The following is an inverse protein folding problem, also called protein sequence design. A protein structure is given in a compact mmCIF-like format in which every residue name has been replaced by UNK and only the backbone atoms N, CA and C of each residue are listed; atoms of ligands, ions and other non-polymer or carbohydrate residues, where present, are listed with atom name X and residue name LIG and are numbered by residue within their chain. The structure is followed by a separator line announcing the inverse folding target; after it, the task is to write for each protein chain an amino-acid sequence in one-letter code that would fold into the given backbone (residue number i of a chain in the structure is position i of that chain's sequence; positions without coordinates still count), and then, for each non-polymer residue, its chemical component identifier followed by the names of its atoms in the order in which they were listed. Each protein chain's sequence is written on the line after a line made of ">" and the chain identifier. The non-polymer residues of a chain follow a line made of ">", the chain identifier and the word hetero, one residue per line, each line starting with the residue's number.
data_IF_220632246911
#
_entry.id   IF_220632246911
#
_cell.length_a   1.000
_cell.length_b   1.000
_cell.length_c   1.000
_cell.angle_alpha   90.00
_cell.angle_beta   90.00
_cell.angle_gamma   90.00
#
_symmetry.space_group_name_H-M   'P 1'
#
loop_
_entity.id
_entity.type
_entity.pdbx_description
1 polymer ?
#
# COMPACT_ATOMS: atom_id res chain seq x y z
N UNK A 1 -9.53 -6.88 21.19
CA UNK A 1 -8.47 -5.08 21.68
C UNK A 1 -8.20 -4.42 20.30
N UNK A 2 -7.06 -5.43 19.75
CA UNK A 2 -6.22 -4.59 18.23
C UNK A 2 -7.55 -3.92 16.91
N UNK A 3 -8.18 -4.14 16.64
CA UNK A 3 -9.60 -3.89 15.94
C UNK A 3 -10.14 -2.74 16.58
N UNK A 4 -10.24 -2.98 18.02
CA UNK A 4 -11.32 -1.99 18.62
C UNK A 4 -10.71 -0.85 19.23
N UNK A 5 -9.31 -0.90 19.15
CA UNK A 5 -8.60 0.08 20.26
C UNK A 5 -7.78 1.15 19.27
N UNK A 6 -6.76 0.32 18.44
CA UNK A 6 -5.47 0.24 17.96
C UNK A 6 -6.00 1.03 16.52
N UNK A 7 -6.85 0.44 15.69
CA UNK A 7 -7.25 0.50 14.65
C UNK A 7 -7.69 1.85 14.32
N UNK A 8 -8.69 2.02 15.54
CA UNK A 8 -9.39 3.26 14.99
C UNK A 8 -8.37 4.61 15.82
N UNK A 9 -7.71 4.15 16.84
CA UNK A 9 -6.81 5.60 16.97
C UNK A 9 -5.65 5.58 15.96
N UNK A 10 -5.09 4.86 15.45
CA UNK A 10 -4.31 5.08 14.31
C UNK A 10 -4.87 5.47 13.19
N UNK A 11 -6.29 5.11 12.69
CA UNK A 11 -7.00 5.62 11.80
C UNK A 11 -7.57 7.07 11.78
N UNK A 12 -7.59 7.15 13.03
CA UNK A 12 -8.40 8.57 13.48
C UNK A 12 -8.32 10.10 12.39
N UNK A 13 -9.12 10.53 12.28
CA UNK A 13 -9.98 11.33 10.47
C UNK A 13 -9.06 10.91 9.22
N UNK A 14 -8.50 10.00 9.48
CA UNK A 14 -7.89 9.10 7.95
C UNK A 14 -8.92 9.09 6.56
N UNK A 15 -10.26 9.62 7.05
CA UNK A 15 -11.58 9.92 6.62
C UNK A 15 -11.31 11.26 5.05
N UNK A 16 -10.74 12.29 6.42
CA UNK A 16 -10.62 13.70 5.61
C UNK A 16 -9.13 13.98 4.85
N UNK A 17 -8.07 12.58 4.81
CA UNK A 17 -6.62 13.18 4.96
C UNK A 17 -6.87 12.52 3.46
N UNK A 18 -5.78 13.48 2.67
CA UNK A 18 -5.14 13.19 1.19
C UNK A 18 -4.21 12.23 1.20
N UNK A 19 -4.89 11.28 1.36
CA UNK A 19 -3.89 9.57 1.60
C UNK A 19 -2.98 9.59 0.49
N UNK A 20 -1.50 9.91 0.49
CA UNK A 20 -0.75 9.63 -0.29
C UNK A 20 -0.24 7.86 -0.46
N UNK A 21 0.48 7.63 -1.37
CA UNK A 21 1.51 5.94 -1.24
C UNK A 21 2.64 5.79 0.00
N UNK A 22 2.88 7.33 0.13
CA UNK A 22 4.34 7.15 1.32
C UNK A 22 3.58 6.67 2.89
N UNK A 23 2.10 7.46 2.85
CA UNK A 23 1.74 7.49 4.45
C UNK A 23 1.19 6.01 4.35
N UNK A 24 0.37 6.01 3.07
CA UNK A 24 -0.48 3.99 3.16
C UNK A 24 0.50 2.72 3.52
N UNK A 25 1.71 3.28 3.00
CA UNK A 25 2.75 2.55 3.21
C UNK A 25 3.29 2.41 4.43
N UNK A 26 3.81 3.27 4.91
CA UNK A 26 4.18 3.77 6.77
C UNK A 26 3.37 2.85 7.37
N UNK A 27 1.80 3.43 7.11
CA UNK A 27 0.79 2.58 8.30
C UNK A 27 0.73 1.23 7.77
N UNK A 28 0.67 0.79 6.77
CA UNK A 28 0.90 -0.97 6.21
C UNK A 28 1.78 -1.41 6.73
N UNK A 29 3.10 -0.78 6.62
CA UNK A 29 4.42 -1.44 7.95
C UNK A 29 3.62 -1.80 9.21
N UNK A 30 3.31 -0.68 9.87
CA UNK A 30 2.93 -0.54 11.48
C UNK A 30 1.95 -1.57 11.75
N UNK A 31 0.91 -1.56 10.65
CA UNK A 31 -0.23 -2.68 10.65
C UNK A 31 0.65 -3.82 11.12
N UNK A 32 1.13 -3.97 9.62
CA UNK A 32 1.80 -5.57 9.52
C UNK A 32 2.80 -6.12 10.58
N UNK A 33 3.51 -4.90 11.07
CA UNK A 33 4.21 -5.64 12.09
C UNK A 33 3.32 -5.55 13.45
N UNK A 34 2.20 -4.92 14.40
CA UNK A 34 1.67 -5.56 14.84
C UNK A 34 0.70 -6.84 15.09
N UNK A 35 0.18 -7.01 13.65
CA UNK A 35 0.06 -8.25 13.48
C UNK A 35 0.67 -9.72 13.61
N UNK A 36 1.88 -9.36 12.77
CA UNK A 36 3.09 -10.29 13.53
C UNK A 36 3.37 -10.75 14.50
N UNK A 37 3.11 -9.77 15.61
CA UNK A 37 3.59 -9.51 16.96
C UNK A 37 2.73 -9.91 17.44
N UNK A 38 1.11 -9.83 17.32
CA UNK A 38 0.36 -10.39 17.96
C UNK A 38 0.07 -11.71 17.58
N UNK A 39 0.27 -11.86 16.78
CA UNK A 39 0.57 -13.56 16.23
C UNK A 39 1.74 -14.75 16.24
N UNK A 40 2.70 -14.03 17.33
CA UNK A 40 3.94 -14.05 17.27
C UNK A 40 4.27 -14.93 15.66
N UNK A 41 4.46 -14.06 15.01
CA UNK A 41 5.36 -14.61 13.61
C UNK A 41 6.49 -14.12 13.83
N UNK A 42 7.02 -14.81 13.83
CA UNK A 42 8.75 -14.26 13.55
C UNK A 42 9.51 -14.67 12.25
N UNK A 43 10.62 -14.10 12.15
CA UNK A 43 11.09 -14.09 10.91
C UNK A 43 11.63 -15.65 9.93
N UNK A 44 11.94 -16.30 10.87
CA UNK A 44 12.01 -17.49 11.02
C UNK A 44 11.07 -18.54 10.19
N UNK A 45 9.70 -18.04 10.45
CA UNK A 45 8.77 -18.86 9.56
C UNK A 45 8.31 -18.63 8.41
N UNK A 46 9.09 -17.48 7.54
CA UNK A 46 9.02 -17.06 6.80
C UNK A 46 6.94 -16.84 5.94
N UNK A 47 6.19 -16.54 6.92
CA UNK A 47 5.35 -16.32 6.24
C UNK A 47 4.94 -15.03 5.56
N UNK A 48 3.97 -15.22 4.34
CA UNK A 48 3.74 -13.96 3.79
C UNK A 48 2.79 -13.31 3.74
N UNK A 49 3.18 -11.99 3.65
CA UNK A 49 1.89 -10.68 4.27
C UNK A 49 0.10 -10.84 3.80
N UNK A 50 -0.08 -11.69 2.89
CA UNK A 50 -1.40 -12.21 2.98
C UNK A 50 -1.81 -13.34 3.86
N UNK A 51 -1.01 -13.89 4.45
CA UNK A 51 -1.37 -14.95 5.30
C UNK A 51 -1.61 -14.40 6.30
N UNK A 52 -0.21 -13.78 6.84
CA UNK A 52 -1.16 -13.13 7.93
C UNK A 52 -1.69 -12.16 8.14
N UNK A 53 -2.37 -11.64 7.38
CA UNK A 53 -3.48 -10.83 6.89
C UNK A 53 -5.13 -12.36 6.74
N UNK A 54 -4.74 -12.94 5.93
CA UNK A 54 -5.83 -14.20 6.48
C UNK A 54 -5.77 -14.86 7.86
N UNK A 55 -4.89 -14.88 8.28
CA UNK A 55 -5.01 -15.79 9.48
C UNK A 55 -5.69 -14.42 11.00
N UNK A 56 -5.37 -13.48 10.56
CA UNK A 56 -5.90 -12.66 11.03
C UNK A 56 -7.29 -12.38 11.26
N UNK A 57 -7.83 -12.58 10.24
CA UNK A 57 -9.57 -12.32 9.84
C UNK A 57 -9.53 -10.64 9.59
N UNK A 58 -8.75 -9.48 9.12
CA UNK A 58 -8.60 -8.49 9.21
C UNK A 58 -8.11 -8.11 8.38
N UNK A 59 -9.05 -6.65 7.95
CA UNK A 59 -8.73 -6.62 6.18
C UNK A 59 -7.40 -5.66 6.44
N UNK A 60 -7.12 -5.47 4.96
CA UNK A 60 -5.72 -4.68 5.15
C UNK A 60 -5.89 -2.93 5.31
N UNK A 61 -4.58 -2.40 5.58
CA UNK A 61 -5.07 -1.26 5.54
C UNK A 61 -5.34 0.02 4.62
N UNK A 62 -5.34 -1.05 3.35
CA UNK A 62 -5.62 -0.01 1.94
C UNK A 62 -7.26 -0.01 2.18
N UNK A 63 -7.53 -1.32 2.17
CA UNK A 63 -9.01 -1.43 2.27
C UNK A 63 -9.78 -0.83 3.60
N UNK A 64 -8.96 -0.73 4.71
CA UNK A 64 -9.78 0.25 5.74
C UNK A 64 -9.59 1.82 5.32
N UNK A 65 -8.46 1.97 5.22
CA UNK A 65 -8.42 3.82 4.56
C UNK A 65 -9.61 4.27 3.69
N UNK A 66 -9.61 3.00 2.14
CA UNK A 66 -10.25 3.51 1.15
C UNK A 66 -12.09 3.06 1.62
N UNK A 67 -11.75 2.24 2.22
CA UNK A 67 -13.39 2.19 3.07
C UNK A 67 -14.07 3.16 4.38
N UNK A 68 -12.93 3.79 4.98
CA UNK A 68 -13.23 4.92 5.48
C UNK A 68 -13.42 6.50 4.55
N UNK A 69 -12.89 6.47 3.56
CA UNK A 69 -12.78 7.65 2.72
C UNK A 69 -14.20 7.63 2.33
N UNK A 70 -14.40 6.46 1.45
CA UNK A 70 -16.09 6.42 0.29
C UNK A 70 -17.45 6.69 1.41
N UNK A 71 -16.88 6.04 2.86
CA UNK A 71 -18.61 6.17 3.76
C UNK A 71 -18.22 7.58 4.18
N UNK A 72 -17.36 8.30 3.81
CA UNK A 72 -17.42 9.87 4.41
C UNK A 72 -17.60 10.57 3.36
N UNK A 73 -17.21 9.85 1.97
CA UNK A 73 -17.88 10.81 0.90
C UNK A 73 -19.48 10.49 0.58
N UNK A 74 -19.82 9.23 0.86
CA UNK A 74 -21.55 9.22 1.23
C UNK A 74 -21.96 10.06 2.19
N UNK A 75 -21.28 10.11 3.54
CA UNK A 75 -22.22 11.09 4.26
C UNK A 75 -22.03 12.69 3.52
N UNK A 76 -21.34 12.89 3.21
CA UNK A 76 -21.06 14.19 2.65
C UNK A 76 -22.04 14.85 1.75
N UNK A 77 -22.39 13.39 0.79
CA UNK A 77 -23.55 13.42 -0.43
C UNK A 77 -24.93 14.07 -0.08
N UNK A 78 -24.82 13.21 1.11
CA UNK A 78 -26.33 13.14 1.96
C UNK A 78 -26.53 14.16 3.24
N UNK A 79 -25.90 15.39 3.16
CA UNK A 79 -25.59 16.84 3.68
C UNK A 79 -26.60 17.29 3.09
N UNK A 80 -27.44 18.28 3.75
CA UNK A 80 -27.99 19.32 2.99
C UNK A 80 -26.85 20.40 2.33
N UNK A 81 -26.98 21.12 1.31
CA UNK A 81 -26.33 21.96 0.69
C UNK A 81 -25.69 23.23 1.48
N UNK A 82 -26.64 23.58 2.60
CA UNK A 82 -26.15 24.78 3.41
C UNK A 82 -25.53 24.05 4.15
N UNK A 83 -24.77 23.32 4.39
CA UNK A 83 -23.49 22.61 5.34
C UNK A 83 -22.30 22.82 4.47
N UNK A 84 -22.02 23.81 5.29
CA UNK A 84 -19.83 24.38 5.03
C UNK A 84 -19.22 22.94 4.47
N UNK A 85 -19.07 21.96 4.94
CA UNK A 85 -18.32 20.81 4.37
C UNK A 85 -18.89 19.99 3.00
N UNK A 86 -19.85 19.99 3.15
CA UNK A 86 -20.35 19.53 1.70
C UNK A 86 -20.31 20.60 0.19
N UNK A 87 -20.69 22.16 0.74
CA UNK A 87 -20.39 23.24 -0.14
C UNK A 87 -18.73 23.29 -0.20
N UNK A 88 -18.16 22.73 0.83
CA UNK A 88 -16.34 22.83 0.43
C UNK A 88 -16.28 21.78 -0.22
N UNK A 89 -16.31 20.78 -0.07
CA UNK A 89 -16.37 19.33 -0.80
C UNK A 89 -16.65 19.59 -2.80
N UNK A 90 -17.89 20.49 -2.94
CA UNK A 90 -18.12 20.43 -4.12
C UNK A 90 -17.74 22.39 -4.69
N UNK A 91 -16.68 23.06 -3.84
CA UNK A 91 -16.44 24.11 -4.01
C UNK A 91 -15.40 23.96 -4.91
N UNK A 92 -15.70 24.90 -5.98
CA UNK A 92 -14.53 25.19 -6.78
C UNK A 92 -14.03 26.94 -6.93
N UNK A 93 -12.80 26.50 -7.31
CA UNK A 93 -11.98 27.83 -6.79
C UNK A 93 -12.48 28.82 -8.45
N UNK A 94 -13.43 29.30 -8.14
CA UNK A 94 -13.74 30.84 -9.43
C UNK A 94 -12.25 31.06 -10.29
N UNK A 95 -11.54 32.02 -9.21
CA UNK A 95 -10.35 32.68 -10.02
C UNK A 95 -9.13 32.00 -8.81
N UNK A 96 -8.23 31.91 -9.81
CA UNK A 96 -6.87 31.37 -9.43
C UNK A 96 -5.76 30.18 -10.32
N UNK A 97 -4.59 30.33 -10.66
CA UNK A 97 -3.62 29.34 -11.46
C UNK A 97 -3.48 28.94 -10.58
N UNK A 98 -3.71 27.29 -10.86
CA UNK A 98 -3.20 26.29 -10.28
C UNK A 98 -1.35 26.44 -10.73
N UNK A 99 -0.18 25.72 -10.32
CA UNK A 99 0.95 25.47 -10.66
C UNK A 99 0.82 24.68 -12.05
N UNK A 100 1.52 25.19 -12.78
CA UNK A 100 1.86 24.05 -14.46
C UNK A 100 2.55 23.06 -13.92
N UNK A 101 2.56 21.90 -13.65
CA UNK A 101 3.46 20.77 -14.23
C UNK A 101 2.27 19.49 -12.83
N UNK A 102 3.84 19.06 -11.54
CA UNK A 102 3.37 17.88 -10.45
C UNK A 102 2.30 18.29 -9.34
N UNK A 103 0.88 18.97 -9.84
CA UNK A 103 -0.06 19.42 -8.89
C UNK A 103 -0.38 17.72 -7.96
N UNK A 104 -0.07 18.78 -5.98
CA UNK A 104 -0.68 18.39 -5.29
C UNK A 104 -1.93 17.42 -5.55
N UNK A 105 -2.22 15.99 -5.27
CA UNK A 105 -3.57 15.53 -5.27
C UNK A 105 -4.25 15.74 -4.25
N UNK A 106 -5.57 16.11 -4.67
CA UNK A 106 -6.82 16.91 -3.46
C UNK A 106 -7.09 15.77 -3.11
N UNK A 107 -8.07 15.96 -2.01
CA UNK A 107 -9.12 14.91 -1.28
C UNK A 107 -9.76 14.15 -2.84
N UNK A 108 -10.64 15.02 -3.19
CA UNK A 108 -11.13 14.54 -4.39
C UNK A 108 -10.60 13.57 -5.47
N UNK A 109 -9.64 13.74 -6.17
CA UNK A 109 -8.97 12.79 -6.89
C UNK A 109 -7.98 11.79 -5.98
N UNK A 110 -7.69 11.63 -4.57
CA UNK A 110 -7.47 10.14 -3.57
C UNK A 110 -9.30 9.60 -3.70
N UNK A 111 -10.19 10.46 -3.68
CA UNK A 111 -11.91 8.99 -3.49
C UNK A 111 -11.94 9.08 -5.14
N UNK A 112 -11.90 9.44 -5.34
CA UNK A 112 -11.95 9.05 -7.25
C UNK A 112 -10.92 7.45 -7.46
N UNK A 113 -9.84 7.75 -6.93
CA UNK A 113 -8.73 6.56 -7.09
C UNK A 113 -9.21 5.34 -6.14
N UNK A 114 -9.78 5.53 -5.03
CA UNK A 114 -10.73 4.50 -3.77
C UNK A 114 -11.69 3.88 -4.45
N UNK A 115 -12.67 5.16 -5.08
CA UNK A 115 -14.01 3.94 -5.97
C UNK A 115 -13.69 3.54 -7.11
N UNK A 116 -12.84 4.29 -8.15
CA UNK A 116 -12.47 3.02 -9.00
C UNK A 116 -11.67 1.75 -8.71
N UNK A 117 -11.13 1.66 -7.31
CA UNK A 117 -10.54 0.75 -6.83
C UNK A 117 -11.87 -0.32 -6.12
N UNK A 118 -12.77 0.20 -5.79
CA UNK A 118 -13.78 -0.18 -5.46
C UNK A 118 -14.52 -1.16 -6.59
N UNK A 119 -14.27 -0.78 -7.99
CA UNK A 119 -15.45 -0.96 -9.51
C UNK A 119 -16.24 0.31 -9.23
N UNK A 120 -16.39 0.87 -8.52
CA UNK A 120 -17.56 2.27 -8.38
C UNK A 120 -17.02 3.26 -9.32
N UNK A 121 -18.35 3.53 -10.09
CA UNK A 121 -18.04 4.65 -11.27
C UNK A 121 -18.16 5.90 -10.65
N UNK A 122 -17.03 6.84 -10.75
CA UNK A 122 -17.25 8.36 -10.35
C UNK A 122 -17.91 8.73 -10.97
N UNK A 123 -18.28 8.89 -11.67
CA UNK A 123 -19.40 9.69 -12.15
C UNK A 123 -21.08 9.84 -11.61
N UNK A 124 -21.38 8.08 -11.40
CA UNK A 124 -22.70 7.70 -10.85
C UNK A 124 -22.50 7.30 -8.88
N UNK A 125 -21.74 7.53 -8.74
CA UNK A 125 -21.89 7.31 -7.47
C UNK A 125 -22.52 7.86 -6.55
N UNK A 126 -23.02 9.01 -6.59
CA UNK A 126 -23.42 9.78 -5.74
C UNK A 126 -25.32 9.40 -5.83
N UNK A 127 -25.75 9.18 -6.76
CA UNK A 127 -26.51 8.54 -7.01
C UNK A 127 -26.56 7.02 -6.30
N UNK A 128 -25.57 6.33 -6.79
CA UNK A 128 -25.76 5.02 -5.31
C UNK A 128 -26.06 5.41 -4.22
N UNK A 129 -25.15 6.17 -3.58
CA UNK A 129 -24.98 6.84 -2.11
C UNK A 129 -26.37 8.04 -1.33
N UNK A 130 -27.13 7.62 -2.26
CA UNK A 130 -28.68 8.43 -1.88
C UNK A 130 -29.13 7.16 -1.25
N UNK A 131 -28.91 5.79 -1.19
CA UNK A 131 -29.93 5.01 -0.76
C UNK A 131 -28.86 3.84 -0.01
N UNK A 132 -29.02 4.50 1.31
CA UNK A 132 -28.02 4.04 2.38
C UNK A 132 -27.16 2.53 2.98
N UNK A 133 -28.58 1.70 2.75
CA UNK A 133 -28.55 0.61 2.93
C UNK A 133 -27.89 -0.28 1.74
N UNK A 134 -28.72 0.16 0.40
CA UNK A 134 -27.81 -0.53 -0.73
C UNK A 134 -26.16 0.31 -0.50
N UNK A 135 -25.83 1.21 -0.57
CA UNK A 135 -25.03 1.51 -0.64
C UNK A 135 -23.66 1.44 0.28
N UNK A 136 -24.00 0.75 1.93
CA UNK A 136 -23.41 0.02 2.86
C UNK A 136 -22.77 -1.10 2.60
N UNK A 137 -24.01 -2.14 1.39
CA UNK A 137 -23.90 -3.42 1.23
C UNK A 137 -23.02 -3.48 -0.17
N UNK A 138 -23.26 -2.51 -0.81
CA UNK A 138 -21.94 -2.30 -2.09
C UNK A 138 -20.61 -2.26 -1.57
N UNK A 139 -20.49 -1.17 -0.72
CA UNK A 139 -19.08 -0.80 -0.15
C UNK A 139 -18.63 -1.92 0.61
N UNK A 140 -19.45 -2.90 1.38
CA UNK A 140 -18.95 -3.99 2.11
C UNK A 140 -18.66 -5.27 1.12
N UNK A 141 -19.32 -5.62 -0.04
CA UNK A 141 -19.26 -6.46 -1.17
C UNK A 141 -17.68 -5.95 -1.91
N UNK A 142 -17.81 -4.89 -2.13
CA UNK A 142 -16.47 -4.23 -3.23
C UNK A 142 -15.53 -4.68 -2.29
N UNK A 143 -15.32 -3.74 -1.03
CA UNK A 143 -14.23 -4.04 -0.06
C UNK A 143 -13.51 -5.27 0.30
N UNK A 144 -14.29 -6.68 -0.55
CA UNK A 144 -14.35 -7.57 -0.28
C UNK A 144 -13.62 -8.30 -1.37
N UNK A 145 -14.16 -7.97 -2.60
CA UNK A 145 -13.37 -7.89 -3.80
C UNK A 145 -12.10 -7.40 -4.40
N UNK A 146 -12.05 -5.89 -3.52
CA UNK A 146 -10.95 -5.42 -3.70
C UNK A 146 -9.92 -6.24 -2.76
N UNK A 147 -9.79 -7.00 -1.78
CA UNK A 147 -9.46 -7.45 -0.98
C UNK A 147 -8.53 -8.89 -1.71
N UNK A 148 -9.45 -9.63 -2.13
CA UNK A 148 -9.32 -10.94 -3.19
C UNK A 148 -8.21 -10.37 -3.97
N UNK A 149 -8.67 -9.54 -5.07
CA UNK A 149 -8.00 -8.82 -6.08
C UNK A 149 -6.64 -8.40 -5.66
N UNK A 150 -6.37 -8.10 -4.78
CA UNK A 150 -4.96 -7.37 -4.14
C UNK A 150 -4.24 -8.65 -3.63
N UNK A 151 -4.94 -9.57 -2.76
CA UNK A 151 -4.53 -11.01 -2.09
C UNK A 151 -4.08 -11.86 -3.87
N UNK A 152 -5.12 -12.01 -4.54
CA UNK A 152 -4.05 -12.87 -5.79
C UNK A 152 -3.22 -12.08 -6.60
N UNK A 153 -3.10 -10.78 -6.80
CA UNK A 153 -2.31 -10.12 -7.37
C UNK A 153 -0.57 -10.01 -6.56
N UNK A 154 -0.73 -10.29 -5.04
CA UNK A 154 0.09 -10.60 -4.35
C UNK A 154 0.83 -12.09 -4.32
N UNK A 155 -0.31 -12.68 -4.53
CA UNK A 155 0.25 -14.47 -4.86
C UNK A 155 0.89 -13.95 -6.12
N UNK A 156 0.52 -13.97 -7.16
CA UNK A 156 0.86 -13.96 -8.06
C UNK A 156 2.50 -13.45 -8.66
N UNK A 157 2.63 -12.23 -7.98
CA UNK A 157 3.98 -11.70 -7.92
C UNK A 157 5.23 -12.69 -6.79
N UNK A 158 4.80 -13.38 -5.52
CA UNK A 158 5.06 -14.24 -4.94
C UNK A 158 5.70 -15.41 -5.77
N UNK A 159 4.51 -16.04 -6.80
CA UNK A 159 4.91 -17.15 -7.25
C UNK A 159 5.66 -16.63 -8.43
N UNK A 160 6.10 -16.04 -9.25
CA UNK A 160 6.61 -15.01 -9.68
C UNK A 160 8.14 -14.85 -9.51
N UNK A 161 8.03 -14.47 -8.45
CA UNK A 161 9.68 -14.43 -7.88
C UNK A 161 10.20 -15.76 -7.42
N UNK A 162 9.15 -16.71 -7.01
CA UNK A 162 9.44 -18.38 -6.72
C UNK A 162 10.05 -18.60 -7.70
N UNK A 163 9.15 -18.76 -9.19
CA UNK A 163 9.87 -19.24 -10.82
C UNK A 163 11.13 -18.63 -10.93
N UNK A 164 11.43 -17.58 -10.47
CA UNK A 164 12.57 -16.59 -11.30
C UNK A 164 13.77 -17.19 -10.98
N UNK A 165 13.40 -17.39 -8.89
CA UNK A 165 14.63 -18.24 -8.10
C UNK A 165 14.98 -19.27 -8.34
N UNK A 166 13.56 -20.23 -8.80
CA UNK A 166 14.34 -21.58 -9.36
C UNK A 166 14.79 -21.76 -10.33
N UNK A 167 14.35 -21.11 -11.33
CA UNK A 167 14.99 -21.22 -13.00
C UNK A 167 16.33 -20.66 -12.82
N UNK A 168 16.84 -20.12 -11.68
CA UNK A 168 18.48 -19.88 -12.06
C UNK A 168 19.24 -21.10 -11.33
N UNK A 169 20.09 -20.93 -12.62
CA UNK A 169 21.32 -22.45 -12.17
C UNK A 169 22.03 -22.42 -11.04
N UNK A 170 21.38 -23.08 -10.12
CA UNK A 170 22.30 -23.14 -8.98
C UNK A 170 23.61 -23.94 -9.13
N UNK A 171 24.82 -23.53 -9.47
CA UNK A 171 26.31 -24.07 -9.69
C UNK A 171 26.81 -23.53 -10.53
N UNK A 172 27.31 -21.78 -10.71
CA UNK A 172 28.67 -21.99 -10.96
C UNK A 172 29.36 -20.52 -10.26
N UNK A 173 30.50 -20.70 -9.37
CA UNK A 173 30.62 -19.76 -9.27
C UNK A 173 31.53 -18.52 -10.19
N UNK A 174 30.53 -17.98 -10.94
CA UNK A 174 30.62 -16.87 -12.41
C UNK A 174 31.64 -15.86 -12.26
N UNK A 175 31.75 -15.50 -10.85
CA UNK A 175 33.05 -14.21 -10.94
C UNK A 175 34.12 -14.60 -10.11
N UNK A 176 35.27 -15.12 -10.87
CA UNK A 176 36.45 -15.67 -9.90
C UNK A 176 37.41 -14.13 -9.85
N UNK A 177 38.10 -13.31 -8.45
CA UNK A 177 39.18 -12.75 -8.58
C UNK A 177 39.82 -12.47 -9.01
N UNK A 178 40.65 -11.85 -10.37
CA UNK A 178 41.51 -12.70 -10.46
C UNK A 178 42.95 -12.12 -9.69
N UNK A 179 42.96 -11.41 -8.87
CA UNK A 179 43.98 -11.06 -8.04
C UNK A 179 44.17 -12.74 -7.00
N UNK A 180 43.09 -12.99 -6.22
CA UNK A 180 42.67 -14.20 -5.18
C UNK A 180 42.65 -15.05 -5.49
N UNK A 181 42.07 -15.37 -6.73
CA UNK A 181 41.23 -16.76 -7.25
C UNK A 181 39.64 -17.03 -6.07
N UNK A 182 39.33 -15.61 -5.00
CA UNK A 182 38.54 -16.24 -4.97
C UNK A 182 37.04 -15.83 -5.15
N UNK A 183 36.32 -17.40 -5.14
CA UNK A 183 34.66 -16.91 -6.00
C UNK A 183 33.97 -16.67 -5.36
N UNK A 184 33.32 -15.34 -5.92
CA UNK A 184 31.80 -14.77 -5.51
C UNK A 184 31.24 -15.26 -6.40
N UNK A 185 29.76 -15.29 -5.98
CA UNK A 185 28.53 -15.44 -6.26
C UNK A 185 27.67 -14.39 -7.18
N UNK A 186 28.25 -13.19 -6.88
CA UNK A 186 27.49 -12.06 -7.23
C UNK A 186 28.29 -11.43 -8.03
N UNK A 187 28.09 -10.69 -8.68
CA UNK A 187 29.46 -9.41 -9.56
C UNK A 187 29.09 -8.04 -8.39
N UNK A 188 28.31 -8.09 -8.39
CA UNK A 188 28.53 -6.72 -6.99
C UNK A 188 29.41 -7.02 -5.78
N UNK A 189 29.61 -8.56 -5.40
CA UNK A 189 30.34 -9.11 -4.40
C UNK A 189 31.61 -9.19 -4.59
N UNK A 190 32.46 -9.43 -5.84
CA UNK A 190 33.31 -9.05 -6.28
C UNK A 190 33.61 -7.36 -6.94
N UNK A 191 33.13 -6.64 -7.07
CA UNK A 191 33.23 -4.97 -7.29
C UNK A 191 33.69 -4.59 -5.62
N UNK A 192 32.48 -4.99 -4.47
CA UNK A 192 32.76 -4.07 -3.51
C UNK A 192 34.19 -4.86 -2.73
N UNK A 193 34.54 -6.11 -3.36
CA UNK A 193 36.00 -7.16 -2.57
C UNK A 193 37.01 -6.41 -3.47
N UNK A 194 37.18 -5.90 -5.11
CA UNK A 194 38.14 -5.41 -5.90
C UNK A 194 38.66 -4.01 -5.00
N UNK A 195 37.04 -2.88 -5.11
CA UNK A 195 36.96 -1.86 -4.35
C UNK A 195 38.35 -1.57 -2.90
N UNK A 196 37.59 -2.62 -1.79
CA UNK A 196 38.14 -2.45 -0.85
C UNK A 196 39.72 -3.01 -0.18
N UNK A 197 40.24 -3.95 -1.49
CA UNK A 197 41.61 -3.96 -1.80
C UNK A 197 42.47 -3.26 -2.32
N UNK A 198 42.12 -2.56 -3.37
CA UNK A 198 42.56 -1.43 -4.31
C UNK A 198 42.70 -0.21 -2.97
N UNK A 199 42.12 -0.27 -2.24
CA UNK A 199 42.29 1.20 -1.10
C UNK A 199 43.33 0.52 0.41
N UNK A 200 43.58 -0.63 0.22
CA UNK A 200 44.79 -1.33 1.43
C UNK A 200 45.53 -1.02 0.36
N UNK A 201 45.86 -1.37 -0.73
CA UNK A 201 46.96 -1.09 -1.31
C UNK A 201 47.60 0.32 -1.41
N UNK A 202 46.96 1.61 -1.63
CA UNK A 202 47.46 2.65 -1.00
C UNK A 202 47.37 3.16 -0.22
N UNK A 203 47.62 2.24 0.83
CA UNK A 203 47.48 3.17 2.29
C UNK A 203 48.48 2.30 2.85
N UNK A 204 49.41 1.34 2.29
CA UNK A 204 51.01 1.11 1.99
C UNK A 204 52.17 1.55 1.76
N UNK A 205 51.97 2.90 0.69
CA UNK A 205 52.89 4.27 0.36
C UNK A 205 53.01 5.11 1.19
#
# INVERSE_FOLDING_TARGET
>A
MYKAVVLPTLLYANETWTVYEPHAKKLNRFHMNCLRRLLKITWQDKVPITDVLSQSGLPSIYTLLRTAQVRRADHLVRMPDIHLPKRLFYGELAEGKCTQGGQKKCFKDTLKVSLKSFGIDPDSWEILAQDLPAWQSCISKDATSYEQRRTAEAQKKHELRKSIANSLPTNSADHLCPTYERAFRAHNGLIRHSQTYRTQLTSSM
#
